data_IF_989080447742
#
_entry.id   IF_989080447742
#
_cell.length_a   1.000
_cell.length_b   1.000
_cell.length_c   1.000
_cell.angle_alpha   90.00
_cell.angle_beta   90.00
_cell.angle_gamma   90.00
#
_symmetry.space_group_name_H-M   'P 1'
#
loop_
_entity.id
_entity.type
_entity.pdbx_description
1 polymer ?
#
# COMPACT_ATOMS: atom_id res chain seq x y z
N UNK A 1 -12.43 12.40 -29.62
CA UNK A 1 -13.08 13.79 -29.85
C UNK A 1 -13.69 14.03 -28.20
N UNK A 2 -13.21 14.62 -26.96
CA UNK A 2 -13.23 15.47 -26.34
C UNK A 2 -11.58 15.94 -25.60
N UNK A 3 -11.24 17.31 -25.99
CA UNK A 3 -9.73 17.29 -25.63
C UNK A 3 -10.15 18.30 -24.37
N UNK A 4 -8.85 18.30 -23.67
CA UNK A 4 -8.44 19.15 -22.37
C UNK A 4 -9.26 20.09 -21.99
N UNK A 5 -9.02 19.94 -20.20
CA UNK A 5 -8.33 21.89 -19.32
C UNK A 5 -6.81 21.31 -18.63
N UNK A 6 -5.75 22.18 -19.03
CA UNK A 6 -4.89 22.09 -17.90
C UNK A 6 -5.21 23.37 -17.30
N UNK A 7 -5.67 23.17 -15.32
CA UNK A 7 -5.03 24.27 -14.70
C UNK A 7 -3.64 24.51 -14.49
N UNK A 8 -3.12 25.36 -14.34
CA UNK A 8 -1.50 25.75 -13.80
C UNK A 8 -1.95 26.31 -12.81
N UNK A 9 -1.69 26.21 -11.45
CA UNK A 9 -1.82 27.37 -10.33
C UNK A 9 -0.73 26.83 -9.41
N UNK A 10 -0.20 28.21 -9.58
CA UNK A 10 1.68 28.44 -8.50
C UNK A 10 1.16 28.30 -7.00
N UNK A 11 2.49 27.98 -7.04
CA UNK A 11 2.75 27.91 -5.55
C UNK A 11 1.75 29.39 -4.24
N UNK A 12 0.98 29.03 -3.44
CA UNK A 12 1.10 29.64 -2.31
C UNK A 12 -0.04 28.82 -1.06
N UNK A 13 0.50 28.14 0.08
CA UNK A 13 0.12 27.58 0.87
C UNK A 13 -1.16 29.10 1.45
N UNK A 14 -1.91 28.24 2.05
CA UNK A 14 -3.16 29.29 2.43
C UNK A 14 -2.47 29.43 4.26
N UNK A 15 -1.70 30.80 4.63
CA UNK A 15 -2.65 31.18 5.92
C UNK A 15 -4.09 31.32 5.92
N UNK A 16 -4.01 31.39 7.39
CA UNK A 16 -5.45 31.50 7.97
C UNK A 16 -6.26 32.49 8.45
N UNK A 17 -6.81 33.02 7.17
CA UNK A 17 -7.29 34.65 7.78
C UNK A 17 -8.64 34.74 6.82
N UNK A 18 -9.28 33.77 6.39
CA UNK A 18 -10.69 33.81 4.99
C UNK A 18 -11.80 33.18 5.81
N UNK A 19 -11.95 33.28 6.98
CA UNK A 19 -13.03 32.50 7.82
C UNK A 19 -14.52 33.57 7.94
N UNK A 20 -14.10 34.69 8.28
CA UNK A 20 -15.20 36.32 8.29
C UNK A 20 -15.61 36.65 7.20
N UNK A 21 -15.96 36.33 5.65
CA UNK A 21 -16.30 36.63 5.27
C UNK A 21 -17.53 35.56 3.68
N UNK A 22 -17.33 34.76 3.88
CA UNK A 22 -18.10 33.37 3.36
C UNK A 22 -19.28 33.40 4.48
N UNK A 23 -19.37 33.47 5.91
CA UNK A 23 -21.10 33.37 6.35
C UNK A 23 -22.27 34.22 6.11
N UNK A 24 -21.94 35.47 5.29
CA UNK A 24 -22.66 36.30 4.42
C UNK A 24 -23.22 35.85 3.30
N UNK A 25 -22.58 35.28 2.73
CA UNK A 25 -22.96 34.49 1.28
C UNK A 25 -23.74 33.00 1.74
N UNK A 26 -23.50 32.48 2.75
CA UNK A 26 -23.82 31.16 2.42
C UNK A 26 -25.13 31.14 3.70
N UNK A 27 -25.46 32.52 4.01
CA UNK A 27 -26.90 32.61 4.91
C UNK A 27 -28.05 33.06 4.11
N UNK A 28 -27.34 33.22 2.76
CA UNK A 28 -28.42 34.00 1.82
C UNK A 28 -29.20 32.75 0.45
N UNK A 29 -28.54 31.67 0.65
CA UNK A 29 -29.10 30.77 -0.17
C UNK A 29 -29.85 30.06 0.76
N UNK A 30 -29.80 29.86 1.99
CA UNK A 30 -30.77 28.92 2.86
C UNK A 30 -31.92 29.23 3.89
N UNK A 31 -32.45 31.07 3.14
CA UNK A 31 -34.07 31.58 3.49
C UNK A 31 -34.93 31.18 2.33
N UNK A 32 -35.83 30.48 2.10
CA UNK A 32 -36.84 30.46 1.27
C UNK A 32 -37.54 32.17 1.22
N UNK A 33 -36.83 33.27 0.08
CA UNK A 33 -37.33 34.47 -0.45
C UNK A 33 -38.78 33.71 -0.86
N UNK A 34 -40.26 34.28 -0.30
CA UNK A 34 -41.05 33.60 -0.71
C UNK A 34 -41.54 35.08 -2.14
N UNK A 35 -41.24 34.38 -2.98
CA UNK A 35 -41.54 34.96 -4.63
C UNK A 35 -42.94 33.97 -4.37
N UNK A 36 -44.26 34.82 -4.45
CA UNK A 36 -45.49 34.65 -5.28
C UNK A 36 -45.55 34.06 -6.31
N UNK A 37 -45.67 32.80 -6.50
CA UNK A 37 -45.94 31.92 -7.66
C UNK A 37 -45.02 31.28 -8.85
N UNK A 38 -44.89 30.06 -8.60
CA UNK A 38 -43.73 28.99 -9.48
C UNK A 38 -44.47 27.81 -8.59
N UNK A 39 -45.38 27.43 -9.43
CA UNK A 39 -45.45 25.40 -8.34
C UNK A 39 -44.34 25.34 -8.79
N UNK A 40 -42.78 25.09 -7.60
CA UNK A 40 -42.03 24.26 -7.37
C UNK A 40 -42.28 23.04 -7.54
N UNK A 41 -41.41 22.22 -8.84
CA UNK A 41 -41.60 20.96 -8.76
C UNK A 41 -40.77 20.42 -8.00
N UNK A 42 -41.55 19.63 -6.33
CA UNK A 42 -40.92 19.40 -5.35
C UNK A 42 -39.99 17.97 -5.92
N UNK A 43 -40.79 17.28 -6.66
CA UNK A 43 -40.22 15.83 -7.79
C UNK A 43 -38.42 16.47 -7.93
N UNK A 44 -38.74 17.22 -9.13
CA UNK A 44 -37.54 17.94 -9.44
C UNK A 44 -36.32 18.73 -8.56
N UNK A 45 -36.93 19.59 -7.74
CA UNK A 45 -35.80 19.37 -6.19
C UNK A 45 -35.27 18.37 -5.44
N UNK A 46 -36.07 17.11 -5.04
CA UNK A 46 -35.63 16.40 -4.36
C UNK A 46 -34.72 15.32 -5.63
N UNK A 47 -34.96 15.08 -6.77
CA UNK A 47 -33.98 15.09 -7.73
C UNK A 47 -32.92 15.19 -7.60
N UNK A 48 -32.92 16.88 -7.79
CA UNK A 48 -31.23 17.25 -7.79
C UNK A 48 -30.67 17.32 -6.35
N UNK A 49 -31.43 17.37 -5.15
CA UNK A 49 -30.65 17.35 -3.78
C UNK A 49 -29.90 15.84 -3.75
N UNK A 50 -30.84 15.02 -4.17
CA UNK A 50 -30.47 13.47 -4.29
C UNK A 50 -29.33 13.38 -5.02
N UNK A 51 -29.16 13.43 -6.11
CA UNK A 51 -27.93 14.05 -7.21
C UNK A 51 -26.58 14.17 -6.70
N UNK A 52 -26.86 15.68 -6.17
CA UNK A 52 -25.88 16.16 -4.90
C UNK A 52 -25.04 15.38 -3.75
N UNK A 53 -26.69 14.38 -3.06
CA UNK A 53 -25.40 13.31 -2.30
C UNK A 53 -25.49 12.50 -2.47
N UNK A 54 -25.40 12.14 -3.57
CA UNK A 54 -25.19 10.55 -4.59
C UNK A 54 -23.51 10.86 -4.69
N UNK A 55 -23.43 12.17 -5.63
CA UNK A 55 -21.66 12.73 -6.10
C UNK A 55 -21.16 13.20 -4.60
N UNK A 56 -21.60 13.64 -3.57
CA UNK A 56 -20.50 13.94 -2.52
C UNK A 56 -20.09 12.76 -1.63
N UNK A 57 -20.74 11.31 -1.98
CA UNK A 57 -20.75 10.21 -1.29
C UNK A 57 -19.83 9.07 -2.01
N UNK A 58 -19.77 9.53 -3.31
CA UNK A 58 -18.97 8.69 -4.14
C UNK A 58 -17.99 9.19 -4.34
N UNK A 59 -17.89 10.92 -4.21
CA UNK A 59 -16.28 11.20 -4.06
C UNK A 59 -15.83 10.88 -2.85
N UNK A 60 -16.86 10.83 -1.39
CA UNK A 60 -15.99 10.26 -0.74
C UNK A 60 -15.33 8.97 -0.18
N UNK A 61 -16.14 8.38 -0.96
CA UNK A 61 -16.12 6.84 -0.68
C UNK A 61 -14.62 6.47 -1.66
N UNK A 62 -14.46 7.04 -2.78
CA UNK A 62 -13.43 7.07 -3.52
C UNK A 62 -12.24 7.50 -2.65
N UNK A 63 -12.14 8.25 -2.45
CA UNK A 63 -11.31 9.38 -1.63
C UNK A 63 -10.60 8.49 -0.48
N UNK A 64 -11.64 7.93 0.60
CA UNK A 64 -11.62 7.18 2.00
C UNK A 64 -11.08 5.70 1.43
N UNK A 65 -11.43 5.49 0.01
CA UNK A 65 -11.07 3.63 -0.77
C UNK A 65 -12.06 2.77 0.25
N UNK A 66 -13.00 2.93 0.25
CA UNK A 66 -14.17 2.09 1.01
C UNK A 66 -14.60 1.18 -0.55
N UNK A 67 -14.61 -0.14 0.00
CA UNK A 67 -15.35 -0.97 -0.82
C UNK A 67 -16.45 -0.21 -1.50
N UNK A 68 -16.55 -0.63 -2.71
CA UNK A 68 -18.15 -0.31 -3.08
C UNK A 68 -19.58 -0.73 -2.35
N UNK A 69 -19.52 -2.58 -2.37
CA UNK A 69 -20.33 -3.10 -1.73
C UNK A 69 -20.86 -2.37 -0.13
N UNK A 70 -20.04 -1.18 0.04
CA UNK A 70 -20.53 -0.70 1.01
C UNK A 70 -21.81 -0.08 1.13
N UNK A 71 -22.62 0.43 -0.05
CA UNK A 71 -23.96 0.75 -0.41
C UNK A 71 -24.70 -0.43 0.30
N UNK A 72 -24.54 -1.54 0.37
CA UNK A 72 -25.21 -2.99 0.11
C UNK A 72 -25.47 -3.33 1.85
N UNK A 73 -24.94 -2.43 3.03
CA UNK A 73 -25.26 -2.65 4.11
C UNK A 73 -26.69 -1.48 4.64
N UNK A 74 -27.74 -2.32 4.17
CA UNK A 74 -28.63 -1.99 4.25
C UNK A 74 -29.30 -1.61 5.47
N UNK A 75 -29.11 -2.01 6.90
CA UNK A 75 -29.74 -2.16 7.50
C UNK A 75 -28.73 -1.32 8.48
N UNK A 76 -27.43 -0.79 8.69
CA UNK A 76 -26.46 0.30 9.23
C UNK A 76 -26.86 1.25 8.30
N UNK A 77 -26.52 1.32 6.65
CA UNK A 77 -26.21 2.59 5.79
C UNK A 77 -27.30 3.23 6.01
N UNK A 78 -28.84 2.61 5.95
CA UNK A 78 -29.82 3.36 5.46
C UNK A 78 -30.14 3.92 6.93
N UNK A 79 -29.78 3.48 8.09
CA UNK A 79 -30.19 4.23 9.34
C UNK A 79 -29.27 4.92 9.58
N UNK A 80 -28.18 5.27 8.96
CA UNK A 80 -27.10 6.16 9.15
C UNK A 80 -27.48 7.54 8.03
N UNK A 81 -27.50 7.00 7.07
CA UNK A 81 -28.49 8.17 5.74
C UNK A 81 -29.76 8.90 6.58
N UNK A 82 -30.61 8.38 7.09
CA UNK A 82 -32.10 8.60 7.83
C UNK A 82 -31.90 9.02 8.89
N UNK A 83 -30.92 9.17 9.70
CA UNK A 83 -30.26 9.69 10.97
C UNK A 83 -29.65 11.00 10.66
N UNK A 84 -28.69 11.06 9.90
CA UNK A 84 -28.01 12.29 9.15
C UNK A 84 -29.26 13.08 8.26
N UNK A 85 -30.50 12.86 7.62
CA UNK A 85 -31.29 13.55 7.34
C UNK A 85 -32.20 14.22 8.00
N UNK A 86 -32.57 13.31 9.56
CA UNK A 86 -33.17 13.79 10.47
C UNK A 86 -32.71 15.11 11.40
N UNK A 87 -31.34 15.20 11.07
CA UNK A 87 -30.22 16.26 12.13
C UNK A 87 -30.15 17.30 11.26
N UNK A 88 -30.38 16.88 10.11
CA UNK A 88 -30.44 18.33 8.55
C UNK A 88 -28.78 19.30 8.59
N UNK A 89 -28.85 20.20 8.15
CA UNK A 89 -27.79 20.98 8.00
C UNK A 89 -27.02 21.33 8.76
N UNK A 90 -25.72 21.47 8.98
CA UNK A 90 -24.54 21.61 10.25
C UNK A 90 -23.98 20.49 10.88
N UNK A 91 -24.83 19.44 10.70
CA UNK A 91 -24.39 17.91 11.25
C UNK A 91 -22.55 17.96 11.06
N UNK A 92 -21.67 17.99 12.04
CA UNK A 92 -20.17 18.10 12.00
C UNK A 92 -19.99 16.27 12.18
N UNK A 93 -19.00 16.07 11.09
CA UNK A 93 -18.14 14.49 10.74
C UNK A 93 -18.15 14.21 12.51
N UNK A 94 -18.23 12.83 12.72
CA UNK A 94 -18.01 12.63 14.73
C UNK A 94 -16.42 12.39 14.06
N UNK A 95 -15.63 12.40 15.47
CA UNK A 95 -14.28 12.24 15.34
C UNK A 95 -13.88 11.02 16.08
N UNK A 96 -12.70 10.38 16.24
CA UNK A 96 -12.39 8.96 16.19
C UNK A 96 -12.70 8.56 18.19
N UNK A 97 -12.84 9.22 18.90
CA UNK A 97 -13.14 9.73 20.39
C UNK A 97 -14.65 9.31 20.42
N UNK A 98 -15.36 10.10 19.71
CA UNK A 98 -16.98 9.29 19.68
C UNK A 98 -16.99 8.58 18.96
N UNK A 99 -16.49 7.93 17.63
CA UNK A 99 -16.53 6.80 17.00
C UNK A 99 -16.04 5.53 17.71
N UNK A 100 -14.98 5.81 18.82
CA UNK A 100 -14.41 4.29 19.61
C UNK A 100 -15.37 4.40 20.61
N UNK A 101 -16.31 5.34 21.51
CA UNK A 101 -16.88 4.97 22.49
C UNK A 101 -18.09 4.35 21.85
N UNK A 102 -19.04 4.83 20.83
CA UNK A 102 -19.95 4.07 20.53
C UNK A 102 -19.85 2.52 19.77
N UNK A 103 -18.79 2.75 19.49
CA UNK A 103 -17.94 1.18 19.14
C UNK A 103 -18.37 0.27 20.69
N UNK A 104 -17.62 0.86 21.68
CA UNK A 104 -17.25 0.14 22.42
C UNK A 104 -15.52 0.26 22.57
N UNK A 105 -14.59 1.02 23.59
CA UNK A 105 -13.53 0.64 23.20
C UNK A 105 -12.37 -0.88 23.41
N UNK A 106 -13.38 -1.82 24.38
CA UNK A 106 -13.19 -3.28 23.94
C UNK A 106 -13.30 -3.75 22.79
N UNK A 107 -14.23 -3.31 21.35
CA UNK A 107 -14.21 -3.68 20.77
C UNK A 107 -13.28 -3.20 19.22
N UNK A 108 -12.25 -2.11 19.93
CA UNK A 108 -11.59 -1.38 18.69
C UNK A 108 -9.99 -2.22 19.41
N UNK A 109 -9.28 -2.76 18.12
CA UNK A 109 -7.89 -3.18 18.14
C UNK A 109 -7.01 -2.05 18.21
N UNK A 110 -7.08 -1.19 17.14
CA UNK A 110 -6.02 -0.74 16.39
C UNK A 110 -6.77 0.75 16.01
N UNK A 111 -6.06 1.58 15.71
CA UNK A 111 -6.21 2.78 14.73
C UNK A 111 -4.98 2.80 13.83
N UNK A 112 -5.22 2.84 13.22
CA UNK A 112 -4.23 3.32 12.06
C UNK A 112 -4.28 4.83 10.99
N UNK A 113 -3.74 5.35 11.13
CA UNK A 113 -3.94 7.18 10.42
C UNK A 113 -2.05 7.25 9.79
N UNK A 114 -2.26 7.78 8.61
CA UNK A 114 -1.49 8.38 8.04
C UNK A 114 -0.18 9.36 8.54
N UNK A 115 0.98 9.53 8.40
CA UNK A 115 2.16 10.35 8.63
C UNK A 115 2.07 11.78 9.06
N UNK A 116 0.85 12.28 8.71
CA UNK A 116 1.06 13.97 8.85
C UNK A 116 1.00 14.52 10.75
N UNK A 117 1.68 15.40 10.92
CA UNK A 117 1.99 15.71 12.44
C UNK A 117 0.56 15.83 13.02
N UNK A 118 -0.54 16.02 12.25
CA UNK A 118 -2.24 16.69 12.87
C UNK A 118 -2.27 14.88 13.54
N UNK A 119 -2.18 14.43 12.72
CA UNK A 119 -2.50 12.71 13.16
C UNK A 119 -1.25 11.97 13.55
N UNK A 120 -0.23 12.43 13.99
CA UNK A 120 0.72 12.15 14.93
C UNK A 120 -0.05 12.85 16.31
N UNK A 121 -0.56 13.85 16.36
CA UNK A 121 -0.63 13.87 17.91
C UNK A 121 -1.91 13.78 18.17
N UNK A 122 -2.91 13.43 17.27
CA UNK A 122 -4.00 12.80 17.58
C UNK A 122 -4.05 11.61 18.30
N UNK A 123 -3.02 10.43 17.36
CA UNK A 123 -2.74 9.57 18.17
C UNK A 123 -2.31 9.66 19.27
N UNK A 124 -1.62 10.03 19.72
CA UNK A 124 -0.62 11.10 20.96
C UNK A 124 -1.60 10.99 21.98
N UNK A 125 -2.58 11.67 21.80
CA UNK A 125 -3.90 11.89 22.49
C UNK A 125 -4.79 10.92 22.92
N UNK A 126 -5.05 9.68 21.69
CA UNK A 126 -5.94 8.68 21.66
C UNK A 126 -5.19 7.63 22.72
N UNK A 127 -3.58 7.54 22.52
CA UNK A 127 -2.85 6.38 23.34
C UNK A 127 -3.50 6.51 25.17
N UNK A 128 -3.35 7.98 25.39
CA UNK A 128 -3.95 8.50 26.74
C UNK A 128 -5.45 8.34 27.10
N UNK A 129 -6.36 8.31 26.54
CA UNK A 129 -7.64 8.37 26.49
C UNK A 129 -8.12 6.82 26.71
N UNK A 130 -7.38 6.25 25.41
CA UNK A 130 -8.09 4.68 25.29
C UNK A 130 -6.79 3.81 25.43
N UNK A 131 -6.06 3.83 27.13
CA UNK A 131 -4.57 3.19 27.18
C UNK A 131 -4.93 2.16 26.63
N UNK A 132 -5.89 1.00 26.10
CA UNK A 132 -5.82 -0.65 25.85
C UNK A 132 -6.11 -0.74 24.27
N UNK A 133 -6.05 0.80 23.73
CA UNK A 133 -6.32 0.55 21.64
C UNK A 133 -4.56 1.31 21.44
N UNK A 134 -4.23 0.53 20.62
CA UNK A 134 -3.02 0.84 19.85
C UNK A 134 -3.28 1.88 18.67
N UNK A 135 -2.45 3.02 18.98
CA UNK A 135 -2.61 3.70 17.58
C UNK A 135 -0.82 3.50 16.93
N UNK A 136 -0.98 3.46 15.52
CA UNK A 136 0.17 3.12 14.44
C UNK A 136 -0.01 3.78 13.52
N UNK A 137 1.15 4.48 13.12
CA UNK A 137 1.11 4.66 11.30
C UNK A 137 1.12 3.51 10.25
N UNK A 138 0.30 4.10 9.52
CA UNK A 138 -0.03 3.07 7.82
C UNK A 138 1.40 2.90 7.26
N UNK A 139 1.50 1.26 7.13
CA UNK A 139 2.61 0.77 6.94
C UNK A 139 3.01 1.18 5.42
N UNK A 140 2.02 0.88 4.78
CA UNK A 140 2.24 1.68 3.45
C UNK A 140 2.66 3.22 2.99
N UNK A 141 2.37 4.10 3.62
CA UNK A 141 2.20 5.16 4.01
C UNK A 141 3.96 5.11 4.11
N UNK A 142 4.43 4.38 5.31
CA UNK A 142 5.57 4.36 5.90
C UNK A 142 6.38 4.10 4.47
N UNK A 143 6.35 2.74 4.20
CA UNK A 143 7.15 2.37 3.17
C UNK A 143 7.30 3.68 1.85
N UNK A 144 6.02 4.07 1.00
CA UNK A 144 6.34 5.18 0.37
C UNK A 144 6.99 5.99 1.00
N UNK A 145 7.06 6.76 2.26
CA UNK A 145 8.23 7.64 2.99
C UNK A 145 9.88 7.10 2.37
N UNK A 146 9.76 5.94 3.10
CA UNK A 146 10.79 5.24 2.50
C UNK A 146 11.46 5.50 1.14
N UNK A 147 10.74 5.05 0.48
CA UNK A 147 11.02 5.53 -1.35
C UNK A 147 11.01 7.18 -1.56
N UNK A 148 10.42 8.24 -0.72
CA UNK A 148 10.52 9.47 -1.13
C UNK A 148 12.11 9.63 -0.85
N UNK A 149 12.54 8.99 0.47
CA UNK A 149 13.87 9.70 1.25
C UNK A 149 15.04 8.63 0.55
N UNK A 150 14.99 7.73 -0.29
CA UNK A 150 15.68 6.44 -0.85
C UNK A 150 16.04 7.58 -2.49
N UNK A 151 14.87 7.76 -2.98
CA UNK A 151 14.85 8.46 -4.18
C UNK A 151 15.57 10.34 -4.17
N UNK A 152 15.78 10.77 -2.98
CA UNK A 152 16.79 11.85 -3.19
C UNK A 152 18.30 11.69 -3.18
N UNK A 153 18.52 10.25 -2.80
CA UNK A 153 19.95 9.88 -2.97
C UNK A 153 20.42 9.68 -4.34
N UNK A 154 21.55 10.61 -4.58
CA UNK A 154 22.00 9.84 -5.83
C UNK A 154 22.78 8.12 -6.29
N UNK A 155 22.69 7.90 -7.15
CA UNK A 155 22.30 7.94 -8.69
C UNK A 155 20.97 8.25 -8.54
N UNK A 156 19.90 7.53 -7.89
CA UNK A 156 18.09 7.39 -7.85
C UNK A 156 17.55 8.26 -8.26
N UNK A 157 17.98 9.54 -7.61
CA UNK A 157 17.05 11.03 -8.42
C UNK A 157 17.36 11.19 -9.58
N UNK A 158 18.57 11.16 -9.72
CA UNK A 158 19.08 11.78 -11.22
C UNK A 158 18.37 10.82 -12.11
N UNK A 159 18.57 9.26 -12.25
CA UNK A 159 17.83 8.48 -13.11
C UNK A 159 16.17 8.56 -13.14
N UNK A 160 15.78 9.24 -11.87
CA UNK A 160 14.08 9.30 -11.85
C UNK A 160 13.65 10.76 -12.81
N UNK A 161 14.21 11.77 -12.25
CA UNK A 161 14.42 12.94 -13.63
C UNK A 161 14.68 12.65 -15.09
N UNK A 162 15.72 11.88 -15.19
CA UNK A 162 16.08 11.32 -16.91
C UNK A 162 14.81 10.75 -17.18
N UNK A 163 14.25 9.19 -16.43
CA UNK A 163 13.04 8.73 -16.81
C UNK A 163 11.86 9.82 -16.97
N UNK A 164 11.45 10.39 -15.79
CA UNK A 164 10.59 11.53 -16.17
C UNK A 164 10.27 12.23 -17.63
N UNK A 165 11.54 13.00 -17.93
CA UNK A 165 12.22 14.05 -19.01
C UNK A 165 11.88 12.52 -20.50
N UNK A 166 12.42 11.48 -20.22
CA UNK A 166 11.74 10.76 -21.66
C UNK A 166 10.49 10.57 -21.70
N UNK A 167 9.86 9.99 -20.85
CA UNK A 167 8.12 9.39 -20.67
C UNK A 167 7.69 10.78 -20.72
N UNK A 168 7.82 12.26 -20.44
CA UNK A 168 6.97 13.18 -20.78
C UNK A 168 7.28 13.67 -22.35
N UNK A 169 8.83 13.23 -23.23
CA UNK A 169 9.00 13.62 -24.31
C UNK A 169 8.32 12.74 -25.59
N UNK A 170 7.85 11.34 -24.77
CA UNK A 170 7.93 10.64 -26.04
C UNK A 170 6.05 10.17 -25.65
N UNK A 171 5.50 10.09 -24.46
CA UNK A 171 4.46 9.88 -24.49
C UNK A 171 3.21 11.15 -25.07
N UNK A 172 3.49 12.07 -25.49
CA UNK A 172 2.22 13.01 -25.57
C UNK A 172 2.68 12.89 -27.30
N UNK A 173 3.80 12.65 -28.22
CA UNK A 173 3.65 12.51 -29.13
C UNK A 173 3.51 11.41 -29.84
N UNK A 174 2.35 11.49 -30.81
CA UNK A 174 2.04 10.00 -30.95
C UNK A 174 2.59 9.11 -32.49
N UNK A 175 3.64 10.24 -32.94
CA UNK A 175 4.64 9.36 -34.00
C UNK A 175 5.42 8.24 -33.60
N UNK A 176 6.38 9.16 -32.51
CA UNK A 176 7.16 8.77 -31.76
C UNK A 176 6.25 7.43 -30.69
N UNK A 177 5.55 7.84 -30.38
CA UNK A 177 5.10 6.57 -29.36
C UNK A 177 4.37 5.10 -30.03
N UNK A 178 3.95 5.83 -31.38
CA UNK A 178 3.90 4.61 -32.34
C UNK A 178 4.38 3.83 -33.14
N UNK A 179 6.38 4.79 -33.33
CA UNK A 179 7.22 4.19 -34.00
C UNK A 179 8.09 3.05 -32.70
N UNK A 180 7.91 3.50 -31.56
CA UNK A 180 7.88 2.89 -29.88
C UNK A 180 7.37 1.76 -29.95
N UNK A 181 6.07 1.98 -30.40
CA UNK A 181 5.12 0.31 -30.19
C UNK A 181 5.19 -0.57 -31.42
N UNK A 182 6.33 -0.39 -32.73
CA UNK A 182 6.10 -1.18 -34.15
C UNK A 182 7.19 -2.40 -32.94
N UNK A 183 8.07 -2.28 -31.83
CA UNK A 183 8.92 -3.56 -31.81
C UNK A 183 8.19 -4.21 -30.76
N UNK A 184 8.50 -5.75 -30.90
CA UNK A 184 7.43 -6.19 -29.66
C UNK A 184 6.99 -6.22 -28.98
N UNK A 185 5.22 -6.79 -28.71
CA UNK A 185 4.70 -6.75 -27.85
C UNK A 185 3.78 -5.32 -27.30
N UNK A 186 3.31 -4.02 -28.09
CA UNK A 186 3.17 -2.93 -27.73
C UNK A 186 2.88 -2.19 -26.22
N UNK A 187 3.65 -2.40 -25.61
CA UNK A 187 3.87 -1.97 -24.12
C UNK A 187 4.12 -0.60 -23.98
N UNK A 188 3.02 0.03 -23.18
CA UNK A 188 3.02 1.91 -22.58
C UNK A 188 4.21 2.10 -21.94
N UNK A 189 4.76 3.23 -22.26
CA UNK A 189 5.24 3.88 -21.18
C UNK A 189 4.54 3.92 -19.64
N UNK A 190 4.49 3.83 -18.50
CA UNK A 190 3.26 4.27 -17.38
C UNK A 190 3.88 4.88 -17.21
N UNK A 191 2.32 6.23 -16.69
CA UNK A 191 2.40 7.59 -16.98
C UNK A 191 2.61 7.63 -15.00
N UNK A 192 4.04 8.59 -14.61
CA UNK A 192 4.05 8.62 -13.65
C UNK A 192 3.21 9.18 -12.58
N UNK A 193 2.48 8.55 -11.36
CA UNK A 193 1.80 9.16 -10.56
C UNK A 193 2.20 10.23 -9.67
N UNK A 194 1.96 11.40 -9.47
CA UNK A 194 2.87 12.24 -8.65
C UNK A 194 2.35 12.10 -7.16
N UNK A 195 1.87 10.98 -6.62
CA UNK A 195 1.21 11.45 -5.22
C UNK A 195 1.52 9.14 -5.00
N UNK A 196 2.20 8.85 -4.97
CA UNK A 196 2.87 7.80 -4.87
C UNK A 196 4.03 6.90 -5.49
N UNK A 197 5.04 7.37 -4.96
CA UNK A 197 6.63 6.64 -4.98
C UNK A 197 7.00 5.04 -5.54
N UNK A 198 5.66 4.40 -5.49
CA UNK A 198 5.73 2.78 -5.87
C UNK A 198 5.19 3.08 -7.32
N UNK A 199 4.68 4.25 -8.03
CA UNK A 199 4.70 4.28 -9.56
C UNK A 199 5.94 4.95 -9.90
N UNK A 200 6.65 5.54 -9.34
CA UNK A 200 7.96 6.43 -9.77
C UNK A 200 8.66 5.19 -10.26
N UNK A 201 9.14 4.47 -9.23
CA UNK A 201 9.59 2.64 -9.71
C UNK A 201 9.12 2.19 -10.97
N UNK A 202 7.26 1.32 -11.01
CA UNK A 202 6.95 0.99 -11.69
C UNK A 202 7.32 1.85 -13.19
N UNK A 203 7.47 2.84 -13.02
CA UNK A 203 7.52 3.94 -14.47
C UNK A 203 9.23 3.33 -14.82
N UNK A 204 10.10 3.41 -14.10
CA UNK A 204 11.59 3.35 -14.09
C UNK A 204 11.71 1.99 -14.61
N UNK A 205 11.22 0.55 -14.70
CA UNK A 205 10.85 -0.61 -14.31
C UNK A 205 9.93 -0.54 -15.67
N UNK A 206 9.09 -0.16 -16.22
CA UNK A 206 8.21 -0.42 -17.88
C UNK A 206 9.58 0.68 -18.83
N UNK A 207 10.14 1.67 -18.28
CA UNK A 207 11.26 2.21 -19.30
C UNK A 207 12.14 1.17 -19.34
N UNK A 208 12.30 0.56 -18.83
CA UNK A 208 13.59 -0.28 -18.50
C UNK A 208 13.36 -1.67 -19.73
N UNK A 209 12.12 -2.22 -19.00
CA UNK A 209 11.34 -3.21 -20.23
C UNK A 209 11.51 -2.61 -21.86
N UNK A 210 11.30 -1.26 -21.84
CA UNK A 210 11.03 -0.55 -23.32
C UNK A 210 12.88 -0.25 -23.88
N UNK A 211 13.84 -0.49 -23.10
CA UNK A 211 15.08 -0.19 -23.69
C UNK A 211 15.33 -0.24 -24.95
N UNK A 212 15.42 -1.80 -25.42
CA UNK A 212 15.55 -2.07 -26.65
C UNK A 212 15.09 -1.11 -27.22
N UNK A 213 13.33 -1.33 -27.33
CA UNK A 213 12.41 -0.29 -28.61
C UNK A 213 13.06 1.21 -28.47
N UNK A 214 13.19 1.79 -27.33
CA UNK A 214 13.66 3.07 -27.10
C UNK A 214 15.05 3.33 -27.76
N UNK A 215 15.56 2.29 -27.93
CA UNK A 215 17.17 2.10 -28.48
C UNK A 215 16.72 2.14 -30.12
N UNK A 216 15.99 1.46 -30.51
CA UNK A 216 15.47 1.14 -32.03
C UNK A 216 15.38 2.69 -32.09
N UNK A 217 14.52 3.01 -31.51
CA UNK A 217 13.83 4.46 -31.69
C UNK A 217 14.85 5.42 -32.09
N UNK A 218 15.60 5.93 -31.19
CA UNK A 218 16.57 6.53 -31.43
C UNK A 218 17.84 6.62 -32.53
N UNK A 219 17.80 5.19 -32.92
CA UNK A 219 18.85 5.34 -33.57
C UNK A 219 17.98 4.94 -34.97
N UNK A 220 17.01 4.77 -35.47
CA UNK A 220 16.21 4.71 -36.85
C UNK A 220 16.43 5.90 -37.54
N UNK A 221 16.13 5.45 -39.31
CA UNK A 221 16.57 6.57 -40.01
C UNK A 221 15.27 7.33 -39.64
N UNK A 222 13.90 7.12 -39.58
CA UNK A 222 12.57 7.86 -39.39
C UNK A 222 13.06 8.93 -38.05
N UNK A 223 13.73 8.57 -36.83
CA UNK A 223 13.88 9.33 -35.97
C UNK A 223 15.50 10.65 -36.15
N UNK A 224 16.17 10.22 -37.20
CA UNK A 224 17.05 11.13 -37.62
C UNK A 224 17.05 11.88 -38.68
N UNK A 225 15.75 11.59 -39.35
CA UNK A 225 14.97 12.36 -40.13
C UNK A 225 14.00 13.63 -39.65
N UNK A 226 13.58 13.16 -38.31
CA UNK A 226 12.46 14.03 -37.58
C UNK A 226 13.01 15.28 -37.72
N UNK A 227 11.60 16.13 -37.17
CA UNK A 227 11.90 17.50 -36.34
C UNK A 227 12.25 17.12 -34.88
N UNK A 228 11.88 16.14 -34.65
CA UNK A 228 12.38 15.95 -33.18
C UNK A 228 13.79 15.52 -33.08
N UNK A 229 14.80 14.74 -33.78
CA UNK A 229 16.21 14.51 -33.45
C UNK A 229 16.82 16.18 -33.72
N UNK A 230 16.10 17.31 -34.15
CA UNK A 230 16.85 18.26 -34.54
C UNK A 230 16.29 19.39 -33.04
N UNK A 231 15.35 18.74 -32.20
CA UNK A 231 14.58 19.70 -30.71
C UNK A 231 16.42 19.91 -30.05
N UNK A 232 16.15 20.41 -29.13
CA UNK A 232 17.06 20.33 -28.21
C UNK A 232 16.82 19.57 -27.05
N UNK A 233 15.49 19.56 -26.48
CA UNK A 233 14.84 18.29 -25.86
C UNK A 233 14.91 16.79 -26.36
N UNK A 234 15.09 16.92 -27.69
CA UNK A 234 15.02 15.32 -28.30
C UNK A 234 16.38 14.98 -28.55
N UNK A 235 17.01 15.88 -28.66
CA UNK A 235 18.84 15.55 -28.09
C UNK A 235 19.49 14.82 -27.11
N UNK A 236 18.67 15.50 -26.14
CA UNK A 236 18.97 15.34 -24.35
C UNK A 236 18.40 14.13 -24.48
N UNK A 237 17.32 13.36 -24.29
CA UNK A 237 16.61 12.21 -24.12
C UNK A 237 17.40 11.16 -24.93
N UNK A 238 17.78 11.18 -26.73
CA UNK A 238 18.53 9.96 -27.20
C UNK A 238 20.21 10.19 -26.65
N UNK A 239 20.42 11.24 -26.06
CA UNK A 239 21.45 10.92 -25.19
C UNK A 239 21.66 10.43 -23.90
N UNK A 240 20.55 10.30 -23.05
CA UNK A 240 20.07 9.63 -22.24
C UNK A 240 19.74 7.94 -22.40
N UNK A 241 18.76 7.41 -23.74
CA UNK A 241 18.83 6.59 -24.17
C UNK A 241 19.82 5.02 -24.99
N UNK A 242 21.04 6.13 -25.49
CA UNK A 242 21.95 5.81 -25.87
C UNK A 242 23.03 5.34 -24.88
N UNK A 243 23.06 6.22 -23.96
CA UNK A 243 24.16 6.40 -22.96
C UNK A 243 23.97 5.15 -21.99
N UNK A 244 25.21 4.58 -21.65
CA UNK A 244 25.00 2.93 -21.00
C UNK A 244 24.53 3.70 -19.12
N UNK A 245 25.00 4.44 -18.58
CA UNK A 245 25.47 5.05 -17.37
C UNK A 245 24.03 5.39 -16.90
N UNK A 246 22.64 5.40 -17.88
CA UNK A 246 21.38 5.68 -17.30
C UNK A 246 20.95 4.80 -17.30
N UNK A 247 21.52 3.66 -17.79
CA UNK A 247 21.00 2.12 -17.91
C UNK A 247 21.28 1.15 -16.53
N UNK A 248 22.83 1.63 -16.53
CA UNK A 248 23.07 1.25 -15.33
C UNK A 248 22.54 1.88 -14.24
N UNK A 249 22.59 2.99 -14.02
CA UNK A 249 21.47 3.81 -12.60
C UNK A 249 20.41 3.15 -12.60
N UNK A 250 19.36 2.90 -13.77
CA UNK A 250 18.26 2.37 -13.74
C UNK A 250 18.60 1.08 -13.22
N UNK A 251 19.17 0.09 -13.36
CA UNK A 251 19.07 -1.12 -12.87
C UNK A 251 19.55 -0.85 -11.12
N UNK A 252 20.56 -0.29 -10.76
CA UNK A 252 21.01 0.14 -9.56
C UNK A 252 19.46 0.73 -8.71
N UNK A 253 18.56 1.51 -9.08
CA UNK A 253 17.17 1.73 -8.62
C UNK A 253 15.81 0.78 -8.85
N UNK A 254 16.15 -0.05 -9.50
CA UNK A 254 15.70 -1.29 -9.73
C UNK A 254 15.99 -2.42 -8.56
N UNK A 255 16.83 -2.45 -8.63
CA UNK A 255 17.48 -3.81 -7.19
C UNK A 255 17.39 -3.09 -5.72
N UNK A 256 17.64 -2.04 -5.60
CA UNK A 256 16.85 -1.16 -4.69
C UNK A 256 15.18 -1.40 -4.62
N UNK A 257 14.43 -0.60 -5.33
CA UNK A 257 12.95 -0.59 -5.40
C UNK A 257 12.08 -2.08 -5.42
N UNK A 258 12.55 -2.68 -6.37
CA UNK A 258 11.68 -3.89 -6.14
C UNK A 258 11.73 -4.72 -5.18
N UNK A 259 12.68 -4.95 -4.29
CA UNK A 259 12.28 -5.57 -3.23
C UNK A 259 11.36 -4.58 -2.13
N UNK A 260 11.42 -3.31 -1.99
CA UNK A 260 10.69 -2.79 -1.38
C UNK A 260 9.38 -2.31 -1.85
N UNK A 261 8.83 -2.65 -3.24
CA UNK A 261 7.77 -2.65 -4.16
C UNK A 261 6.75 -4.14 -3.42
N UNK A 262 7.18 -5.17 -3.61
CA UNK A 262 6.74 -6.37 -2.80
C UNK A 262 6.18 -6.00 -1.34
N UNK A 263 7.29 -5.84 -0.55
CA UNK A 263 6.76 -5.54 0.79
C UNK A 263 5.45 -4.33 0.95
N UNK A 264 5.45 -3.39 -0.23
CA UNK A 264 4.35 -2.35 -0.01
C UNK A 264 3.04 -3.48 -0.62
N UNK A 265 3.19 -3.92 -1.65
CA UNK A 265 2.09 -4.96 -2.24
C UNK A 265 1.31 -5.87 -1.41
N UNK A 266 2.47 -6.43 -0.47
CA UNK A 266 1.98 -7.15 0.65
C UNK A 266 1.33 -6.49 1.64
N UNK A 267 1.52 -5.43 2.10
CA UNK A 267 0.82 -4.42 3.62
C UNK A 267 -0.43 -3.78 2.73
N UNK A 268 -0.32 -3.51 0.89
CA UNK A 268 -1.62 -3.13 0.50
C UNK A 268 -2.59 -4.20 0.19
N UNK A 269 -2.13 -5.03 0.37
CA UNK A 269 -3.07 -6.51 -0.21
C UNK A 269 -4.03 -6.99 0.79
N UNK A 270 -5.17 -6.63 0.62
CA UNK A 270 -6.49 -7.62 1.13
C UNK A 270 -6.61 -8.87 1.67
N UNK A 271 -5.90 -9.95 0.70
CA UNK A 271 -6.20 -11.50 1.10
C UNK A 271 -5.52 -12.13 1.72
N UNK A 272 -4.39 -11.95 2.84
CA UNK A 272 -3.80 -12.06 3.53
C UNK A 272 -3.67 -11.48 5.16
N UNK A 273 -3.68 -11.25 6.05
CA UNK A 273 -3.12 -10.24 6.95
C UNK A 273 -2.05 -9.74 6.71
N UNK A 274 -1.52 -8.47 6.62
CA UNK A 274 0.07 -8.30 6.50
C UNK A 274 0.57 -8.33 7.71
N UNK A 275 0.28 -7.81 8.77
CA UNK A 275 0.68 -7.76 9.71
C UNK A 275 1.29 -8.64 10.90
N UNK A 276 1.19 -9.86 10.52
CA UNK A 276 2.61 -10.92 11.24
C UNK A 276 3.31 -11.40 10.15
N UNK A 277 3.43 -10.99 8.60
CA UNK A 277 4.75 -11.18 7.85
C UNK A 277 5.29 -9.59 7.47
N UNK A 278 5.07 -8.31 8.34
CA UNK A 278 5.89 -7.36 7.94
C UNK A 278 7.33 -7.23 7.89
N UNK A 279 7.73 -7.75 9.40
CA UNK A 279 9.19 -8.11 9.66
C UNK A 279 10.02 -8.68 9.03
N UNK A 280 9.57 -10.11 8.73
CA UNK A 280 10.18 -11.13 7.97
C UNK A 280 10.25 -10.64 6.46
N UNK A 281 9.00 -9.84 5.74
CA UNK A 281 9.10 -9.30 4.26
C UNK A 281 10.08 -8.03 4.57
N UNK A 282 10.49 -7.41 5.47
CA UNK A 282 11.46 -6.48 5.12
C UNK A 282 12.69 -6.72 5.60
N UNK A 283 12.76 -7.86 6.40
CA UNK A 283 13.89 -8.68 6.24
C UNK A 283 14.78 -9.30 5.21
N UNK A 284 13.39 -10.13 4.58
CA UNK A 284 13.90 -10.66 3.25
C UNK A 284 13.81 -9.13 2.21
N UNK A 285 13.24 -8.42 2.17
CA UNK A 285 13.51 -7.11 1.42
C UNK A 285 14.97 -6.57 1.48
N UNK A 286 15.43 -6.49 2.94
CA UNK A 286 17.17 -6.02 2.89
C UNK A 286 18.04 -7.33 1.79
N UNK A 287 18.13 -8.53 2.56
CA UNK A 287 18.41 -9.65 1.91
C UNK A 287 18.96 -9.60 0.58
N UNK A 288 17.50 -9.29 -0.36
CA UNK A 288 17.40 -9.60 -1.36
C UNK A 288 18.05 -8.22 -2.33
N UNK A 289 18.27 -6.97 -1.45
CA UNK A 289 18.70 -5.73 -1.87
C UNK A 289 20.14 -6.02 -1.91
N UNK A 290 20.74 -6.47 -0.71
CA UNK A 290 21.90 -6.96 -0.40
C UNK A 290 22.65 -7.73 -1.44
N UNK A 291 22.08 -9.32 -1.65
CA UNK A 291 22.24 -10.38 -2.74
C UNK A 291 22.45 -9.43 -3.87
N UNK A 292 21.59 -8.19 -4.01
CA UNK A 292 21.44 -7.93 -5.71
C UNK A 292 22.81 -6.75 -5.70
N UNK A 293 23.27 -6.44 -5.07
CA UNK A 293 24.63 -5.91 -5.46
C UNK A 293 25.75 -6.50 -4.73
N UNK A 294 26.12 -7.95 -4.64
CA UNK A 294 26.95 -8.59 -4.61
C UNK A 294 27.56 -8.78 -3.18
N UNK A 295 26.80 -8.50 -1.87
CA UNK A 295 27.15 -7.94 -0.72
C UNK A 295 28.42 -6.44 -0.62
N UNK A 296 28.33 -5.88 -1.80
CA UNK A 296 29.08 -4.69 -1.48
C UNK A 296 28.54 -3.47 -0.63
N UNK A 297 28.45 -4.07 0.55
CA UNK A 297 28.04 -2.82 1.85
C UNK A 297 27.84 -1.08 1.14
N UNK A 298 29.05 -0.99 0.15
CA UNK A 298 29.20 0.43 -0.31
C UNK A 298 28.02 0.70 -0.65
N UNK A 299 27.27 0.06 -1.63
CA UNK A 299 25.73 0.41 -2.68
C UNK A 299 24.82 0.49 -1.89
N UNK A 300 24.76 -0.23 -0.57
CA UNK A 300 23.48 0.18 0.22
C UNK A 300 23.49 0.46 0.98
N UNK A 301 24.74 -0.01 2.01
CA UNK A 301 23.95 0.89 3.19
C UNK A 301 23.73 1.64 3.59
N UNK A 302 23.92 2.93 2.78
CA UNK A 302 23.10 4.08 3.06
C UNK A 302 21.54 4.21 2.97
N UNK A 303 20.67 3.20 1.87
CA UNK A 303 19.79 2.70 1.73
C UNK A 303 19.23 2.15 3.19
N UNK A 304 20.19 1.00 3.45
CA UNK A 304 19.77 0.14 4.68
C UNK A 304 19.60 1.39 6.53
N UNK A 305 20.47 2.58 6.38
CA UNK A 305 19.69 3.39 6.64
C UNK A 305 18.97 3.76 6.85
N UNK A 306 18.24 4.48 5.79
CA UNK A 306 16.88 5.20 5.75
C UNK A 306 15.97 4.19 6.04
N UNK A 307 15.83 2.92 5.48
CA UNK A 307 14.82 1.84 6.22
C UNK A 307 14.98 1.54 7.68
N UNK A 308 16.55 1.71 8.24
CA UNK A 308 16.19 1.17 9.30
C UNK A 308 15.99 2.25 10.09
N UNK A 309 15.96 3.48 9.88
CA UNK A 309 15.86 4.78 10.51
C UNK A 309 13.93 4.83 10.48
N UNK A 310 13.38 5.01 9.62
CA UNK A 310 11.85 4.79 9.16
C UNK A 310 11.33 3.76 9.84
N UNK A 311 11.93 2.41 9.87
CA UNK A 311 11.57 1.65 10.23
C UNK A 311 11.57 1.58 12.05
N UNK A 312 12.59 2.03 12.88
CA UNK A 312 13.31 2.24 14.13
C UNK A 312 11.53 3.42 14.12
N UNK A 313 11.62 4.55 13.69
CA UNK A 313 10.97 5.61 14.15
C UNK A 313 9.63 5.85 14.11
N UNK A 314 9.17 4.76 13.07
CA UNK A 314 7.66 5.04 12.38
C UNK A 314 6.77 3.60 12.45
N UNK A 315 7.77 2.68 11.39
CA UNK A 315 6.50 1.32 11.14
C UNK A 315 7.08 0.42 12.32
N UNK A 316 8.28 0.03 12.89
CA UNK A 316 8.45 -0.67 14.25
C UNK A 316 7.60 -0.44 15.17
N UNK A 317 6.47 -1.62 15.46
CA UNK A 317 5.47 -1.46 16.72
C UNK A 317 5.82 -2.61 17.41
N UNK A 318 5.49 -2.67 18.29
CA UNK A 318 5.02 -4.21 19.36
C UNK A 318 4.14 -4.62 19.30
N UNK A 319 2.93 -4.45 18.46
CA UNK A 319 2.41 -4.65 18.25
C UNK A 319 2.42 -5.74 16.92
N UNK A 320 3.39 -5.18 15.78
CA UNK A 320 3.80 -6.66 14.80
C UNK A 320 4.63 -7.47 15.24
N UNK A 321 5.15 -7.34 16.21
CA UNK A 321 6.16 -8.87 17.24
C UNK A 321 5.05 -9.99 17.62
N UNK A 322 4.24 -9.70 18.21
CA UNK A 322 3.21 -9.96 18.98
C UNK A 322 2.57 -10.79 17.71
N UNK A 323 2.37 -10.31 16.53
CA UNK A 323 1.73 -11.24 15.34
C UNK A 323 2.81 -11.60 14.63
N UNK A 324 3.94 -11.40 14.46
CA UNK A 324 4.84 -12.49 13.93
C UNK A 324 5.03 -13.69 15.02
N UNK A 325 4.92 -13.76 16.38
CA UNK A 325 4.98 -14.64 17.16
C UNK A 325 3.63 -15.72 16.68
N UNK A 326 2.53 -15.21 16.80
CA UNK A 326 1.29 -15.91 16.36
C UNK A 326 1.04 -16.58 15.08
N UNK A 327 1.93 -15.79 14.15
CA UNK A 327 1.95 -16.63 12.88
C UNK A 327 2.88 -18.18 12.64
N UNK A 328 1.83 -19.45 12.56
CA UNK A 328 2.74 -20.27 12.58
C UNK A 328 3.87 -20.46 11.94
N UNK A 329 3.58 -20.59 10.51
CA UNK A 329 4.51 -20.77 9.80
C UNK A 329 5.76 -20.26 10.06
N UNK A 330 5.47 -18.59 9.91
CA UNK A 330 7.03 -17.90 10.48
C UNK A 330 7.73 -18.36 11.82
N UNK A 331 6.43 -18.34 12.82
CA UNK A 331 7.13 -18.62 14.53
C UNK A 331 7.87 -20.09 14.67
N UNK A 332 6.99 -21.03 14.55
CA UNK A 332 8.39 -22.39 14.06
C UNK A 332 9.34 -22.59 12.77
N UNK A 333 9.41 -21.82 12.21
CA UNK A 333 10.49 -21.73 11.35
C UNK A 333 11.75 -21.22 11.83
N UNK A 334 11.23 -19.86 12.55
CA UNK A 334 12.04 -18.76 13.09
C UNK A 334 12.87 -19.54 14.44
N UNK A 335 12.24 -20.43 15.40
CA UNK A 335 12.17 -20.70 16.47
C UNK A 335 13.65 -21.96 16.43
N UNK A 336 12.90 -22.89 15.32
CA UNK A 336 14.20 -24.19 14.68
C UNK A 336 15.53 -23.04 14.30
N UNK A 337 15.34 -22.15 13.20
CA UNK A 337 16.54 -21.03 13.23
C UNK A 337 17.16 -20.13 14.11
N UNK A 338 16.32 -20.28 15.17
CA UNK A 338 16.67 -19.85 16.59
C UNK A 338 17.16 -18.11 15.96
N UNK A 339 16.15 -17.58 15.11
CA UNK A 339 15.95 -16.34 15.13
C UNK A 339 15.19 -15.00 15.57
N UNK A 340 14.26 -15.94 16.84
CA UNK A 340 13.65 -14.83 17.39
C UNK A 340 14.67 -14.92 19.13
N UNK A 341 14.85 -13.28 19.00
CA UNK A 341 15.55 -12.82 19.93
C UNK A 341 14.32 -12.24 21.14
N UNK A 342 15.17 -12.08 22.45
CA UNK A 342 14.18 -11.64 24.13
C UNK A 342 13.54 -10.36 23.25
N UNK A 343 13.78 -9.77 22.35
CA UNK A 343 12.80 -8.72 22.05
C UNK A 343 11.83 -8.95 21.60
N UNK A 344 11.54 -9.70 20.68
CA UNK A 344 9.95 -10.30 20.12
C UNK A 344 9.42 -10.86 20.99
N UNK A 345 10.23 -11.54 22.21
CA UNK A 345 9.23 -12.12 23.45
C UNK A 345 9.11 -10.67 24.72
N UNK A 346 9.49 -9.99 24.79
CA UNK A 346 9.46 -8.69 25.41
C UNK A 346 8.06 -8.29 25.09
N UNK A 347 8.46 -8.06 23.21
CA UNK A 347 7.21 -6.71 22.87
C UNK A 347 5.32 -7.71 22.66
N UNK A 348 5.72 -9.20 22.73
CA UNK A 348 4.44 -10.07 22.57
C UNK A 348 3.61 -10.19 24.24
N UNK A 349 4.58 -9.96 25.42
CA UNK A 349 3.73 -10.03 27.04
C UNK A 349 3.53 -8.69 26.67
N UNK A 350 4.39 -7.76 26.90
CA UNK A 350 3.61 -5.99 26.96
C UNK A 350 2.28 -6.08 26.17
N UNK A 351 2.47 -6.51 25.56
CA UNK A 351 1.14 -6.86 23.73
C UNK A 351 -0.02 -7.38 24.82
N UNK A 352 0.70 -8.49 25.47
CA UNK A 352 -0.60 -9.16 25.71
C UNK A 352 -1.35 -8.18 27.32
N UNK A 353 -0.39 -8.25 27.82
CA UNK A 353 -1.09 -7.06 29.22
C UNK A 353 -1.58 -6.15 28.44
N UNK A 354 -1.19 -5.23 27.36
CA UNK A 354 -2.32 -3.89 26.98
C UNK A 354 -3.41 -4.42 26.51
N UNK A 355 -3.52 -5.64 26.29
CA UNK A 355 -4.63 -5.73 25.17
C UNK A 355 -5.78 -6.41 26.32
N UNK A 356 -5.28 -7.32 26.82
CA UNK A 356 -6.15 -8.27 27.89
C UNK A 356 -6.12 -7.47 29.55
N UNK A 357 -6.74 -6.70 29.66
CA UNK A 357 -6.49 -6.31 30.75
C UNK A 357 -6.94 -7.67 32.20
N UNK A 358 -7.51 -8.30 31.91
CA UNK A 358 -7.38 -9.27 32.80
C UNK A 358 -6.45 -10.47 33.16
N UNK A 359 -5.85 -10.28 34.52
CA UNK A 359 -4.46 -11.08 34.60
C UNK A 359 -4.93 -12.21 34.67
N UNK A 360 -6.29 -12.84 35.34
CA UNK A 360 -5.95 -14.51 34.80
C UNK A 360 -6.66 -14.84 33.65
N UNK A 361 -6.82 -14.20 32.60
CA UNK A 361 -6.67 -14.33 31.40
C UNK A 361 -5.79 -14.14 30.79
N UNK A 362 -4.55 -13.58 31.17
CA UNK A 362 -3.33 -13.18 30.93
C UNK A 362 -2.40 -14.58 31.46
N UNK A 363 -2.46 -14.95 32.35
CA UNK A 363 -2.12 -15.93 33.11
C UNK A 363 -2.39 -17.40 31.90
N UNK A 364 -3.56 -17.57 31.46
CA UNK A 364 -4.42 -18.17 30.89
C UNK A 364 -3.68 -18.72 29.23
N UNK A 365 -3.49 -17.55 28.66
CA UNK A 365 -2.76 -17.21 27.58
C UNK A 365 -1.58 -17.62 27.41
N UNK A 366 -0.51 -17.26 28.83
CA UNK A 366 0.50 -17.68 28.67
C UNK A 366 1.25 -19.01 29.11
N UNK A 367 0.38 -19.76 29.77
CA UNK A 367 0.02 -21.05 30.14
C UNK A 367 -0.21 -22.19 28.36
N UNK A 368 -0.96 -21.59 27.44
CA UNK A 368 -1.32 -21.69 26.16
C UNK A 368 -0.68 -21.70 25.05
N UNK A 369 -0.16 -20.00 25.41
CA UNK A 369 1.56 -20.24 24.56
C UNK A 369 2.84 -21.52 24.78
N UNK A 370 3.08 -21.94 26.10
CA UNK A 370 3.73 -23.16 26.08
C UNK A 370 3.20 -23.93 25.35
N UNK A 371 1.95 -24.58 25.21
CA UNK A 371 1.33 -25.87 24.59
C UNK A 371 1.26 -25.48 22.90
N UNK A 372 1.26 -24.27 22.40
CA UNK A 372 1.44 -23.72 21.63
C UNK A 372 3.12 -23.61 20.97
N UNK A 373 3.74 -23.32 21.55
CA UNK A 373 5.42 -23.13 20.99
C UNK A 373 5.78 -24.65 20.98
N UNK A 374 5.43 -25.66 22.04
CA UNK A 374 6.02 -27.16 21.92
C UNK A 374 5.10 -27.90 20.86
N UNK A 375 4.01 -27.61 20.08
CA UNK A 375 3.01 -28.08 19.22
C UNK A 375 2.40 -29.24 20.08
N UNK A 376 1.83 -29.43 20.84
CA UNK A 376 1.66 -29.71 21.43
C UNK A 376 -0.27 -30.44 21.34
N UNK A 377 -0.56 -31.25 21.69
CA UNK A 377 -1.72 -32.06 21.26
C UNK A 377 -2.21 -32.05 19.79
N UNK A 378 -3.33 -31.16 19.39
CA UNK A 378 -4.01 -30.67 18.39
C UNK A 378 -2.71 -30.10 17.60
N UNK A 379 -2.41 -29.49 17.90
CA UNK A 379 -1.27 -28.42 17.16
C UNK A 379 0.00 -29.24 16.33
N UNK A 380 -0.05 -30.13 16.94
CA UNK A 380 1.26 -31.02 16.21
C UNK A 380 0.66 -32.59 15.45
N UNK A 381 -0.50 -32.41 15.23
CA UNK A 381 -0.76 -33.55 13.88
C UNK A 381 0.01 -32.82 12.52
N UNK A 382 0.14 -34.07 12.08
CA UNK A 382 0.50 -34.02 10.70
C UNK A 382 -0.43 -33.07 9.89
N UNK A 383 -1.32 -32.82 10.07
CA UNK A 383 -2.49 -32.38 9.45
C UNK A 383 -2.27 -30.39 9.70
N UNK A 384 -2.28 -30.14 11.09
CA UNK A 384 -1.99 -29.41 11.72
C UNK A 384 -0.67 -28.51 11.16
N UNK A 385 0.21 -29.16 11.21
CA UNK A 385 1.70 -28.95 10.91
C UNK A 385 1.46 -28.83 9.81
N UNK A 386 1.51 -29.38 8.36
CA UNK A 386 1.14 -28.88 6.55
C UNK A 386 0.45 -27.60 6.94
N UNK A 387 -0.70 -27.73 7.55
CA UNK A 387 -1.50 -26.41 7.26
C UNK A 387 -1.14 -25.22 7.76
N UNK A 388 -0.09 -25.15 8.61
CA UNK A 388 0.64 -24.09 9.07
C UNK A 388 1.20 -23.03 7.95
N UNK A 389 1.60 -23.65 6.53
CA UNK A 389 1.76 -22.39 5.58
C UNK A 389 0.63 -22.92 4.57
N UNK A 390 -0.18 -23.64 4.78
CA UNK A 390 -1.24 -24.03 3.50
C UNK A 390 -2.44 -23.04 3.78
N UNK A 391 -2.67 -22.57 5.05
CA UNK A 391 -4.07 -22.35 5.38
C UNK A 391 -3.82 -21.09 5.38
N UNK A 392 -5.22 -19.86 5.66
CA UNK A 392 -4.88 -18.38 5.85
C UNK A 392 -5.26 -18.66 7.52
N UNK A 393 -4.37 -17.54 8.19
CA UNK A 393 -3.89 -17.94 9.61
C UNK A 393 -5.15 -17.90 10.25
N UNK A 394 -5.89 -16.97 9.98
CA UNK A 394 -7.34 -17.45 10.86
C UNK A 394 -7.80 -18.72 10.85
N UNK A 395 -7.59 -19.70 9.32
CA UNK A 395 -8.68 -20.61 9.93
C UNK A 395 -7.69 -21.61 10.57
N UNK A 396 -6.22 -21.77 10.43
CA UNK A 396 -5.90 -22.47 10.91
C UNK A 396 -6.20 -22.57 12.27
N UNK A 397 -6.20 -20.95 12.87
CA UNK A 397 -6.72 -20.75 14.99
C UNK A 397 -8.05 -21.45 14.53
N UNK A 398 -8.73 -21.23 13.84
CA UNK A 398 -10.38 -21.71 13.93
C UNK A 398 -10.23 -23.30 13.79
N UNK A 399 -9.62 -24.01 13.02
CA UNK A 399 -9.46 -25.65 13.26
C UNK A 399 -8.54 -26.66 13.94
N UNK A 400 -7.66 -25.85 14.28
CA UNK A 400 -6.54 -26.13 15.44
C UNK A 400 -6.73 -26.07 16.81
N UNK A 401 -6.89 -24.61 17.03
CA UNK A 401 -6.85 -23.82 18.23
C UNK A 401 -7.80 -24.23 19.32
N UNK A 402 -8.40 -25.50 19.21
CA UNK A 402 -9.47 -25.63 20.14
C UNK A 402 -9.06 -25.91 21.68
N UNK A 403 -7.62 -25.93 21.56
CA UNK A 403 -6.51 -26.82 23.09
C UNK A 403 -6.20 -25.73 23.81
N UNK A 404 -6.15 -24.31 22.64
CA UNK A 404 -5.71 -22.93 23.45
C UNK A 404 -6.63 -21.95 23.25
N UNK A 405 -8.21 -22.15 23.92
CA UNK A 405 -9.10 -21.36 23.66
C UNK A 405 -8.85 -20.11 24.08
N UNK A 406 -7.97 -19.88 24.83
CA UNK A 406 -7.88 -18.29 24.90
C UNK A 406 -6.68 -17.53 24.08
N UNK A 407 -5.53 -17.99 23.76
CA UNK A 407 -4.52 -17.69 22.42
C UNK A 407 -5.28 -17.79 21.50
N UNK A 408 -6.33 -18.87 21.08
CA UNK A 408 -7.56 -19.02 19.79
C UNK A 408 -7.99 -17.44 19.58
N UNK A 409 -8.78 -17.46 21.05
CA UNK A 409 -9.43 -15.98 20.80
C UNK A 409 -8.60 -15.33 20.63
N UNK A 410 -7.37 -14.68 21.54
CA UNK A 410 -6.75 -13.47 21.38
C UNK A 410 -6.16 -13.66 19.97
N UNK A 411 -5.23 -14.48 19.29
CA UNK A 411 -5.34 -14.31 17.77
C UNK A 411 -6.00 -14.02 16.84
N UNK A 412 -7.49 -15.08 17.05
CA UNK A 412 -8.79 -14.26 16.02
C UNK A 412 -9.24 -13.00 16.27
N UNK A 413 -8.87 -12.56 17.53
CA UNK A 413 -9.73 -11.39 17.67
C UNK A 413 -8.76 -10.23 16.84
N UNK A 414 -7.37 -10.35 17.21
CA UNK A 414 -6.49 -9.41 17.00
C UNK A 414 -6.21 -10.10 15.21
N UNK A 415 -6.51 -11.22 14.80
CA UNK A 415 -5.85 -11.23 13.43
C UNK A 415 -7.45 -11.45 12.41
N UNK A 416 -8.55 -11.77 12.69
CA UNK A 416 -9.67 -12.09 12.20
C UNK A 416 -10.32 -10.85 11.78
N UNK A 417 -10.53 -9.52 11.85
CA UNK A 417 -10.96 -8.87 11.67
C UNK A 417 -10.63 -8.34 10.24
N UNK A 418 -10.07 -8.27 9.59
CA UNK A 418 -9.29 -8.39 8.13
C UNK A 418 -10.14 -9.98 7.54
N UNK A 419 -9.84 -10.59 7.86
CA UNK A 419 -10.29 -12.18 7.94
C UNK A 419 -11.81 -12.23 7.12
N UNK A 420 -12.47 -11.49 8.20
CA UNK A 420 -13.92 -11.79 7.73
C UNK A 420 -14.47 -10.66 6.25
N UNK A 421 -13.46 -9.96 5.95
CA UNK A 421 -13.65 -9.24 4.51
C UNK A 421 -12.77 -9.49 3.63
N UNK A 422 -12.22 -10.55 3.87
CA UNK A 422 -11.43 -11.46 2.14
C UNK A 422 -11.86 -11.60 0.96
N UNK A 423 -13.34 -11.58 1.02
CA UNK A 423 -14.21 -11.96 -0.16
C UNK A 423 -14.92 -10.64 -0.76
N UNK A 424 -15.31 -9.29 -0.27
CA UNK A 424 -15.18 -7.92 -0.50
C UNK A 424 -14.03 -7.18 -1.20
N UNK A 425 -14.24 -7.71 -2.51
CA UNK A 425 -13.40 -7.38 -3.72
C UNK A 425 -13.43 -5.82 -4.00
N UNK A 426 -12.36 -4.77 -3.45
CA UNK A 426 -12.77 -3.16 -4.21
C UNK A 426 -11.86 -3.32 -5.14
N UNK A 427 -12.47 -2.48 -6.21
CA UNK A 427 -12.33 -1.89 -7.24
C UNK A 427 -11.29 -0.87 -7.05
N UNK A 428 -10.79 -0.26 -5.97
CA UNK A 428 -9.46 0.62 -5.59
C UNK A 428 -8.69 -0.41 -5.22
N UNK A 429 -8.68 -2.06 -5.22
CA UNK A 429 -7.36 -2.61 -5.46
C UNK A 429 -7.03 -2.18 -6.77
N UNK A 430 -5.11 -2.38 -6.83
CA UNK A 430 -4.54 -2.32 -8.30
C UNK A 430 -4.58 -3.45 -8.59
N UNK A 431 -5.77 -4.09 -8.39
CA UNK A 431 -6.15 -4.75 -9.46
C UNK A 431 -6.90 -4.56 -10.97
N UNK A 432 -6.84 -3.00 -10.89
CA UNK A 432 -6.99 -2.49 -12.37
C UNK A 432 -6.01 -2.47 -12.96
N UNK A 433 -4.64 -3.13 -12.47
CA UNK A 433 -3.66 -3.62 -13.44
C UNK A 433 -3.90 -5.44 -13.18
N UNK A 434 -4.72 -5.59 -12.54
CA UNK A 434 -4.34 -7.17 -12.52
C UNK A 434 -5.73 -8.30 -13.22
N UNK A 435 -6.17 -7.40 -14.36
CA UNK A 435 -6.35 -8.11 -15.35
C UNK A 435 -5.82 -9.00 -16.31
N UNK A 436 -4.43 -8.18 -16.72
CA UNK A 436 -2.80 -9.15 -17.21
C UNK A 436 -2.31 -10.11 -16.62
N UNK A 437 -2.61 -10.39 -14.93
CA UNK A 437 -1.47 -11.36 -14.28
C UNK A 437 -2.01 -13.20 -15.06
N UNK A 438 -2.10 -13.32 -16.12
CA UNK A 438 -1.48 -14.34 -16.90
C UNK A 438 -0.33 -14.34 -17.55
N UNK A 439 0.24 -13.20 -17.41
CA UNK A 439 1.79 -13.24 -18.06
C UNK A 439 2.82 -12.89 -17.23
N UNK A 440 2.06 -12.91 -15.91
CA UNK A 440 3.39 -12.65 -14.58
C UNK A 440 3.54 -14.07 -14.19
N UNK A 441 2.86 -15.01 -14.78
CA UNK A 441 3.08 -16.57 -14.28
C UNK A 441 3.10 -16.91 -16.04
N UNK A 442 4.35 -16.84 -16.31
CA UNK A 442 4.12 -17.51 -17.55
C UNK A 442 4.74 -19.16 -17.34
N UNK A 443 3.56 -19.99 -18.00
CA UNK A 443 3.59 -20.79 -17.93
C UNK A 443 2.78 -21.30 -19.94
N UNK A 444 3.19 -22.44 -20.44
CA UNK A 444 4.31 -22.37 -20.93
C UNK A 444 4.62 -22.12 -21.91
N UNK A 445 6.05 -21.15 -22.34
CA UNK A 445 6.97 -21.56 -22.96
C UNK A 445 8.37 -21.64 -21.88
N UNK A 446 9.01 -23.03 -21.61
CA UNK A 446 9.89 -22.82 -20.79
C UNK A 446 11.05 -21.64 -20.96
N UNK A 447 10.99 -20.79 -20.18
CA UNK A 447 12.23 -19.77 -20.05
C UNK A 447 12.72 -19.81 -18.56
N UNK A 448 12.84 -21.31 -18.08
CA UNK A 448 13.65 -21.18 -16.70
C UNK A 448 14.64 -21.38 -16.82
N UNK A 449 15.35 -21.57 -17.81
CA UNK A 449 16.69 -21.69 -18.42
C UNK A 449 17.16 -20.19 -18.92
N UNK A 450 16.41 -18.80 -19.54
CA UNK A 450 16.48 -17.85 -19.86
C UNK A 450 17.43 -16.82 -18.99
N UNK A 451 18.46 -16.73 -18.65
CA UNK A 451 19.12 -15.88 -18.22
C UNK A 451 19.03 -14.67 -18.29
N UNK A 452 18.62 -13.90 -16.69
CA UNK A 452 18.26 -12.80 -16.21
C UNK A 452 19.32 -11.47 -17.35
N UNK A 453 20.09 -12.15 -16.90
CA UNK A 453 21.25 -11.48 -17.64
C UNK A 453 21.83 -11.77 -18.47
N UNK A 454 22.62 -12.05 -19.78
CA UNK A 454 23.61 -12.56 -20.38
C UNK A 454 24.80 -12.51 -19.83
N UNK A 455 25.63 -13.62 -19.51
CA UNK A 455 26.56 -14.51 -18.92
C UNK A 455 26.94 -14.52 -17.38
N UNK A 456 25.55 -14.13 -16.96
CA UNK A 456 25.63 -14.10 -15.35
C UNK A 456 25.05 -15.56 -14.43
N UNK A 457 24.69 -16.66 -15.46
CA UNK A 457 24.40 -17.68 -15.18
C UNK A 457 22.86 -17.55 -14.06
N UNK A 458 22.38 -16.42 -13.49
CA UNK A 458 21.17 -16.25 -13.02
C UNK A 458 20.51 -16.06 -14.32
N UNK A 459 19.01 -17.76 -13.83
CA UNK A 459 17.99 -17.55 -14.78
C UNK A 459 16.70 -16.99 -14.29
N UNK A 460 16.02 -16.75 -14.92
CA UNK A 460 14.85 -16.42 -14.40
C UNK A 460 14.19 -17.64 -13.66
N UNK A 461 14.34 -18.64 -14.10
CA UNK A 461 13.88 -19.76 -12.73
C UNK A 461 14.62 -19.72 -11.49
N UNK A 462 15.83 -19.13 -11.45
CA UNK A 462 16.71 -18.90 -9.89
C UNK A 462 15.43 -17.58 -9.02
N UNK A 463 15.18 -17.06 -9.91
CA UNK A 463 14.34 -15.41 -9.66
C UNK A 463 12.78 -16.14 -8.79
N UNK A 464 12.44 -16.72 -9.45
CA UNK A 464 11.27 -17.40 -9.48
C UNK A 464 11.14 -18.31 -8.08
N UNK A 465 12.14 -19.54 -7.93
CA UNK A 465 12.33 -20.05 -6.67
C UNK A 465 12.71 -19.58 -4.94
N UNK A 466 13.58 -18.40 -5.52
CA UNK A 466 13.97 -17.52 -4.62
C UNK A 466 13.02 -16.33 -4.10
N UNK A 467 11.51 -16.34 -4.90
CA UNK A 467 10.64 -15.47 -4.54
C UNK A 467 9.35 -16.43 -4.12
N UNK A 468 9.71 -17.78 -4.03
CA UNK A 468 8.76 -18.56 -3.39
C UNK A 468 7.10 -18.44 -4.12
N UNK A 469 7.45 -17.71 -5.18
CA UNK A 469 6.18 -18.22 -6.45
C UNK A 469 6.69 -19.05 -7.44
N UNK A 470 5.69 -20.22 -6.57
CA UNK A 470 5.12 -21.29 -7.08
C UNK A 470 3.61 -21.31 -7.09
#
# INVERSE_FOLDING_TARGET
>A
MVRTHTISTADQEPKPQVVATTIAELETTAAPKQRKGEDVDLESCRKSLRERVVDAFARWMYDAGLTFNCVNYTDSFSEFIEAVGQYGPGMKPPIYHETILNVGPENVVQVVTDNASENKKAGGMLKGVFPNIYWTLCAAHCINLMFGDIFKLAPYSTVFAKAIKIYSYISPRPLLLNIMRRYKKQRNLVKPAKTRFTTAILTLHNVYLQKQNLRTLVLSTEWSESIYAKETLGKEVARFIIGPYFWNDTVQALKVGNPLVSVLRLVDGEKKPPMGYIYEAMDRAKEAIEKAFDHDRRKYERVFEIIDKRWDDQLHQPLHAAWHILNLGLFYTNNENKTLDLNFWKEYHARVAKLVPDEVKQYKIGQELGVYMQADGILGLASAIRGRTKLALVEWWMQFGYEVPNLQQFAIRNIGSRYKSRNIIDPILLDNIDEENEWLTGGPKNHEEEEVFEGEGLTFGHVAMASGVE
#
